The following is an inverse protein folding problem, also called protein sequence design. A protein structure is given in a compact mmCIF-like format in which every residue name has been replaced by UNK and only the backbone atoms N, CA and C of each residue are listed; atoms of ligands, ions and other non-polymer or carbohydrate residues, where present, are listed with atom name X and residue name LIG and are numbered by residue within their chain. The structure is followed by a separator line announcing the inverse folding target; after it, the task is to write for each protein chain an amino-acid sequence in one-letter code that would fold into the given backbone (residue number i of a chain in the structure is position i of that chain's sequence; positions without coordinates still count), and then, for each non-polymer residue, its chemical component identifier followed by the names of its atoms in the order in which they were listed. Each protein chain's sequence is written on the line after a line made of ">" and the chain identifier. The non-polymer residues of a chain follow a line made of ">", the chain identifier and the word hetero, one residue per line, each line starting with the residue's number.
data_IF_309346144116
#
_entry.id   IF_309346144116
#
_cell.length_a   1.000
_cell.length_b   1.000
_cell.length_c   1.000
_cell.angle_alpha   90.00
_cell.angle_beta   90.00
_cell.angle_gamma   90.00
#
_symmetry.space_group_name_H-M   'P 1'
#
loop_
_entity.id
_entity.type
_entity.pdbx_description
1 polymer ?
#
# COMPACT_ATOMS: atom_id res chain seq x y z
N UNK A 1 -16.94 -9.79 -28.79
CA UNK A 1 -16.91 -8.99 -27.20
C UNK A 1 -16.90 -9.57 -26.40
N UNK A 2 -15.98 -9.60 -25.60
CA UNK A 2 -16.27 -10.20 -24.40
C UNK A 2 -16.78 -9.28 -22.97
N UNK A 3 -17.45 -7.73 -23.47
CA UNK A 3 -17.64 -6.94 -22.85
C UNK A 3 -18.92 -6.98 -21.56
N UNK A 4 -19.25 -8.61 -21.39
CA UNK A 4 -20.17 -8.96 -20.72
C UNK A 4 -19.43 -9.40 -19.22
N UNK A 5 -18.14 -10.23 -19.85
CA UNK A 5 -17.38 -10.33 -18.41
C UNK A 5 -16.85 -9.32 -17.65
N UNK A 6 -16.71 -9.08 -16.36
CA UNK A 6 -16.54 -8.84 -15.51
C UNK A 6 -14.93 -8.48 -15.82
N UNK A 7 -14.43 -7.24 -16.21
CA UNK A 7 -12.99 -6.92 -17.20
C UNK A 7 -11.87 -7.25 -15.57
N UNK A 8 -11.42 -8.22 -15.64
CA UNK A 8 -9.84 -8.35 -15.00
C UNK A 8 -9.32 -6.93 -15.19
N UNK A 9 -8.41 -6.40 -13.79
CA UNK A 9 -7.84 -5.25 -14.10
C UNK A 9 -6.75 -5.31 -14.61
N UNK A 10 -6.27 -4.59 -15.64
CA UNK A 10 -4.94 -4.99 -16.70
C UNK A 10 -4.14 -4.86 -15.63
N UNK A 11 -4.11 -3.41 -14.73
CA UNK A 11 -3.02 -3.25 -13.60
C UNK A 11 -3.79 -2.85 -12.07
N UNK A 12 -2.68 -2.86 -11.18
CA UNK A 12 -3.53 -2.94 -9.83
C UNK A 12 -2.44 -1.78 -9.78
N UNK A 13 -3.18 -0.77 -8.75
CA UNK A 13 -2.73 0.33 -8.46
C UNK A 13 -2.63 0.61 -7.01
N UNK A 14 -1.36 1.07 -6.69
CA UNK A 14 -0.35 0.90 -5.03
C UNK A 14 -0.57 2.65 -4.84
N UNK A 15 -1.22 3.05 -4.03
CA UNK A 15 -0.51 4.51 -3.45
C UNK A 15 0.25 3.74 -2.37
N UNK A 16 1.70 4.58 -2.55
CA UNK A 16 2.81 5.01 -1.87
C UNK A 16 3.01 5.93 -1.15
N UNK A 17 2.91 5.97 0.18
CA UNK A 17 3.04 7.65 0.87
C UNK A 17 4.35 7.14 1.45
N UNK A 18 5.49 7.99 1.80
CA UNK A 18 6.47 8.54 2.15
C UNK A 18 6.66 10.04 1.85
N UNK A 19 7.65 10.65 3.53
CA UNK A 19 7.91 12.05 3.07
C UNK A 19 9.48 11.85 2.21
N UNK A 20 9.85 10.29 2.26
CA UNK A 20 11.21 10.37 2.06
C UNK A 20 11.57 9.85 1.13
N UNK A 21 11.95 10.89 0.10
CA UNK A 21 12.35 10.53 -1.74
C UNK A 21 13.22 8.81 -1.22
N UNK A 22 14.35 8.52 -0.85
CA UNK A 22 14.54 7.50 -0.59
C UNK A 22 14.09 6.20 -0.50
N UNK A 23 12.95 6.02 0.43
CA UNK A 23 12.24 5.10 0.66
C UNK A 23 11.04 4.79 -0.67
N UNK A 24 10.55 5.78 -0.93
CA UNK A 24 9.78 5.56 -2.02
C UNK A 24 10.57 4.80 -3.18
N UNK A 25 11.91 5.22 -3.19
CA UNK A 25 12.31 4.40 -4.29
C UNK A 25 12.95 3.11 -4.06
N UNK A 26 13.10 2.97 -3.13
CA UNK A 26 13.16 1.27 -2.51
C UNK A 26 12.31 0.35 -2.95
N UNK A 27 11.40 1.05 -2.02
CA UNK A 27 9.73 0.74 -2.52
C UNK A 27 9.74 0.09 -3.70
N UNK A 28 9.58 1.50 -4.40
CA UNK A 28 9.04 0.86 -5.99
C UNK A 28 10.37 -0.11 -6.87
N UNK A 29 11.81 0.05 -6.31
CA UNK A 29 12.61 -1.00 -6.65
C UNK A 29 11.99 -2.69 -6.15
N UNK A 30 11.79 -2.40 -4.96
CA UNK A 30 11.33 -4.19 -4.29
C UNK A 30 10.49 -4.42 -4.92
N UNK A 31 8.80 -3.74 -5.07
CA UNK A 31 7.73 -4.09 -6.08
C UNK A 31 8.03 -4.42 -7.58
N UNK A 32 9.13 -3.90 -8.02
CA UNK A 32 9.28 -4.45 -9.50
C UNK A 32 8.06 -3.69 -10.59
N UNK A 33 7.42 -4.87 -11.35
CA UNK A 33 6.43 -4.44 -12.11
C UNK A 33 5.55 -5.53 -12.07
N UNK A 34 5.51 -6.16 -11.07
CA UNK A 34 4.93 -7.35 -10.91
C UNK A 34 5.15 -7.73 -9.67
N UNK A 35 4.66 -7.98 -8.29
CA UNK A 35 4.78 -8.22 -7.32
C UNK A 35 4.90 -10.12 -7.60
N UNK A 36 4.04 -10.73 -8.25
CA UNK A 36 3.97 -12.33 -8.36
C UNK A 36 3.59 -12.51 -9.49
N UNK A 37 3.92 -13.43 -10.37
CA UNK A 37 3.59 -14.16 -11.63
C UNK A 37 1.81 -14.36 -11.91
N UNK A 38 1.30 -14.66 -10.76
CA UNK A 38 -0.24 -14.87 -10.51
C UNK A 38 -0.97 -13.64 -10.50
N UNK A 39 -0.45 -12.10 -10.70
CA UNK A 39 -1.02 -10.99 -10.57
C UNK A 39 -0.52 -10.12 -11.60
N UNK A 40 -1.68 -8.87 -11.86
CA UNK A 40 -1.33 -7.84 -12.89
C UNK A 40 -0.23 -7.28 -12.57
N UNK A 41 0.57 -6.58 -13.68
CA UNK A 41 1.41 -5.22 -13.04
C UNK A 41 0.43 -4.20 -12.15
N UNK A 42 2.00 -3.82 -11.54
CA UNK A 42 1.65 -2.94 -10.25
C UNK A 42 1.91 -1.98 -11.00
N UNK A 43 1.19 -0.66 -10.56
CA UNK A 43 1.32 0.60 -10.91
C UNK A 43 1.21 1.52 -9.88
N UNK A 44 2.23 2.45 -9.37
CA UNK A 44 2.55 3.29 -8.24
C UNK A 44 2.29 4.49 -7.99
N UNK A 45 1.88 4.77 -7.81
CA UNK A 45 1.02 6.34 -7.25
C UNK A 45 1.95 7.08 -5.89
N UNK A 46 3.09 7.35 -6.26
CA UNK A 46 3.75 8.04 -5.16
C UNK A 46 2.95 9.44 -4.68
N UNK A 47 3.35 9.63 -3.38
CA UNK A 47 2.64 10.71 -2.87
C UNK A 47 3.53 11.10 -1.51
N UNK A 48 4.03 12.59 -1.24
CA UNK A 48 4.71 12.70 -0.16
C UNK A 48 3.97 13.39 0.84
N UNK A 49 2.61 13.76 0.60
CA UNK A 49 2.14 14.56 1.85
C UNK A 49 0.89 14.06 2.38
N UNK A 50 0.42 13.83 3.38
CA UNK A 50 -0.98 13.82 3.88
C UNK A 50 -2.51 14.27 2.69
N UNK A 51 -2.32 15.60 2.88
CA UNK A 51 -3.12 15.56 1.97
C UNK A 51 -3.05 15.40 0.47
N UNK A 52 -2.21 15.33 0.25
CA UNK A 52 -2.03 14.21 -1.30
C UNK A 52 -2.59 12.57 -1.41
N UNK A 53 -2.32 12.03 -0.23
CA UNK A 53 -3.07 10.68 0.19
C UNK A 53 -4.30 10.97 0.04
N UNK A 54 -5.08 12.07 0.79
CA UNK A 54 -6.51 11.67 1.36
C UNK A 54 -7.44 12.14 -0.40
N UNK A 55 -6.58 12.80 -0.96
CA UNK A 55 -6.92 13.08 -2.25
C UNK A 55 -6.99 12.23 -3.36
N UNK A 56 -5.88 11.10 -3.51
CA UNK A 56 -5.95 9.91 -4.12
C UNK A 56 -6.96 8.85 -3.71
N UNK A 57 -7.09 8.89 -2.40
CA UNK A 57 -7.90 7.49 -1.95
C UNK A 57 -9.34 8.45 -2.41
N UNK A 58 -10.12 9.76 -2.11
CA UNK A 58 -10.89 10.33 -2.57
C UNK A 58 -11.44 9.58 -4.11
N UNK A 59 -10.33 9.70 -4.79
CA UNK A 59 -10.80 9.44 -6.17
C UNK A 59 -10.80 7.90 -6.45
N UNK A 60 -10.50 7.11 -5.19
CA UNK A 60 -10.77 5.82 -5.75
C UNK A 60 -9.73 5.13 -6.49
N UNK A 61 -10.40 4.17 -7.29
CA UNK A 61 -9.23 3.21 -7.94
C UNK A 61 -8.04 2.68 -7.70
N UNK A 62 -7.80 2.88 -5.90
CA UNK A 62 -6.21 2.18 -5.52
C UNK A 62 -6.85 0.75 -4.94
N UNK A 63 -5.96 -0.38 -5.06
CA UNK A 63 -6.13 -1.11 -4.68
C UNK A 63 -5.52 -2.10 -3.43
N UNK A 64 -4.63 -1.04 -2.91
CA UNK A 64 -3.74 -0.93 -2.08
C UNK A 64 -3.06 0.18 -1.58
N UNK A 65 -2.77 0.54 -0.60
CA UNK A 65 -1.99 1.71 0.26
C UNK A 65 -1.19 1.52 0.78
N UNK A 66 0.33 1.29 1.15
CA UNK A 66 1.33 1.62 1.82
C UNK A 66 1.76 2.85 2.18
N UNK A 67 1.81 2.52 3.46
CA UNK A 67 2.15 4.48 4.10
C UNK A 67 3.25 3.93 5.35
N UNK A 68 3.84 4.79 4.81
CA UNK A 68 5.22 5.09 5.79
C UNK A 68 5.24 5.40 7.47
N UNK A 69 5.24 4.50 8.40
CA UNK A 69 4.96 4.74 9.85
C UNK A 69 6.09 5.83 10.03
N UNK A 70 7.04 5.97 9.44
CA UNK A 70 8.20 6.66 10.01
C UNK A 70 8.62 8.47 9.06
N UNK A 71 7.01 8.16 8.03
CA UNK A 71 7.13 9.59 7.68
C UNK A 71 6.64 10.64 8.72
N UNK A 72 6.37 12.01 7.85
CA UNK A 72 5.56 13.08 9.10
C UNK A 72 4.96 13.73 8.13
N UNK A 73 3.77 13.93 8.29
CA UNK A 73 3.26 12.91 9.91
C UNK A 73 3.14 11.44 9.47
N UNK A 74 2.91 10.59 10.28
CA UNK A 74 2.87 9.47 10.56
C UNK A 74 2.34 9.14 9.81
N UNK A 75 2.75 7.82 8.79
CA UNK A 75 1.49 6.72 8.18
C UNK A 75 0.56 5.68 9.10
N UNK A 76 1.05 5.70 10.58
CA UNK A 76 0.03 4.42 11.81
C UNK A 76 -1.14 5.53 11.44
N UNK A 77 -1.05 6.88 11.89
CA UNK A 77 -2.15 7.37 12.13
C UNK A 77 -3.00 7.79 11.21
N UNK A 78 -2.46 7.71 9.59
CA UNK A 78 -3.25 7.84 9.16
C UNK A 78 -3.84 6.69 8.81
N UNK A 79 -2.84 5.89 8.22
CA UNK A 79 -3.97 4.42 8.42
C UNK A 79 -5.46 4.29 9.23
N UNK A 80 -5.01 4.89 10.35
CA UNK A 80 -6.37 4.65 11.32
C UNK A 80 -7.19 5.40 10.97
N UNK A 81 -7.08 6.44 10.17
CA UNK A 81 -8.22 7.43 9.82
C UNK A 81 -8.59 7.34 8.48
N UNK A 82 -7.85 6.68 7.99
CA UNK A 82 -8.14 5.60 6.26
C UNK A 82 -9.22 4.76 6.42
N UNK A 83 -8.70 3.93 7.30
CA UNK A 83 -9.73 2.95 7.97
C UNK A 83 -11.40 3.35 8.31
N UNK A 84 -11.04 4.25 8.65
CA UNK A 84 -12.56 4.95 9.83
C UNK A 84 -12.99 5.74 8.75
N UNK A 85 -12.73 6.13 7.86
CA UNK A 85 -13.37 7.20 7.36
C UNK A 85 -14.16 6.84 5.55
N UNK A 86 -12.76 6.09 5.13
CA UNK A 86 -12.75 5.61 3.67
C UNK A 86 -14.17 4.30 3.70
N UNK A 87 -15.10 4.62 3.09
CA UNK A 87 -15.60 3.38 2.45
C UNK A 87 -15.12 2.26 1.87
N UNK A 88 -14.92 1.28 1.78
CA UNK A 88 -14.74 -0.06 1.14
C UNK A 88 -13.00 0.51 1.28
N UNK A 89 -12.70 0.73 1.94
CA UNK A 89 -10.59 1.38 2.26
C UNK A 89 -10.42 -0.27 1.68
N UNK A 90 -9.25 0.36 0.96
CA UNK A 90 -8.37 -0.55 0.07
C UNK A 90 -7.72 -1.45 1.44
N UNK A 91 -6.52 -2.34 1.42
CA UNK A 91 -6.20 -2.89 2.25
C UNK A 91 -4.67 -1.93 2.43
N UNK A 92 -4.64 -1.73 3.81
CA UNK A 92 -3.39 -0.93 4.10
C UNK A 92 -2.13 -1.81 4.80
N UNK A 93 -0.90 -1.55 4.02
CA UNK A 93 0.11 -2.16 5.00
C UNK A 93 1.18 -0.40 5.02
N UNK A 94 1.65 -0.86 6.19
CA UNK A 94 2.25 0.22 7.05
C UNK A 94 3.80 -0.49 7.17
N UNK A 95 4.80 0.96 6.87
CA UNK A 95 6.14 0.51 6.83
C UNK A 95 6.25 1.06 8.45
N UNK A 96 6.71 0.54 9.54
CA UNK A 96 7.17 0.24 10.28
C UNK A 96 8.57 0.79 10.75
N UNK A 97 9.22 1.37 11.74
CA UNK A 97 10.58 2.09 11.62
C UNK A 97 11.78 0.48 12.52
N UNK A 98 10.98 0.11 13.11
CA UNK A 98 11.18 -1.19 13.71
C UNK A 98 10.64 -2.44 13.88
N UNK A 99 10.61 -4.03 14.17
CA UNK A 99 10.08 -4.84 14.25
C UNK A 99 9.45 -4.86 15.38
N UNK A 100 9.53 -4.28 16.39
CA UNK A 100 8.93 -4.63 17.95
C UNK A 100 8.06 -3.10 17.63
N UNK A 101 7.75 -1.93 16.73
CA UNK A 101 6.47 -1.62 16.64
C UNK A 101 5.42 -2.01 15.89
N UNK A 102 5.33 -3.17 16.09
CA UNK A 102 4.13 -4.32 15.35
C UNK A 102 2.74 -4.01 16.07
N UNK A 103 2.86 -3.51 17.27
CA UNK A 103 1.66 -2.96 18.48
C UNK A 103 1.23 -1.83 17.50
N UNK A 104 1.76 -0.86 17.20
CA UNK A 104 1.40 0.33 16.45
C UNK A 104 1.07 -0.16 15.09
N UNK A 105 0.84 -0.73 14.48
CA UNK A 105 -0.07 -1.62 13.12
C UNK A 105 -1.15 -2.09 13.98
N UNK A 106 -1.20 -2.76 14.81
CA UNK A 106 -2.44 -3.15 15.11
C UNK A 106 -3.40 -1.91 15.57
N UNK A 107 -2.62 -0.85 16.08
CA UNK A 107 -3.51 0.37 16.73
C UNK A 107 -4.14 0.98 15.33
N UNK A 108 -3.28 1.20 13.83
CA UNK A 108 -3.66 1.38 12.97
C UNK A 108 -4.43 1.01 11.96
N UNK A 109 -4.85 -0.55 12.89
CA UNK A 109 -5.75 -1.49 11.81
C UNK A 109 -5.17 -1.36 10.80
N UNK A 110 -3.68 -1.33 10.37
CA UNK A 110 -3.21 -1.92 8.94
C UNK A 110 -3.07 -3.75 9.12
N UNK A 111 -3.25 -4.21 7.88
CA UNK A 111 -3.41 -5.04 7.35
C UNK A 111 -2.62 -6.11 6.65
N UNK A 112 -1.39 -5.00 6.61
CA UNK A 112 -0.22 -5.74 6.81
C UNK A 112 0.99 -4.98 7.28
N UNK A 113 1.99 -5.12 7.58
CA UNK A 113 2.97 -4.15 8.34
C UNK A 113 4.71 -5.21 7.64
N UNK A 114 5.42 -4.37 7.06
CA UNK A 114 6.76 -4.67 6.73
C UNK A 114 7.74 -3.49 7.58
N UNK A 115 8.71 -4.12 8.46
CA UNK A 115 9.88 -2.92 8.80
C UNK A 115 10.60 -2.63 7.60
N UNK A 116 11.01 -1.08 8.38
CA UNK A 116 12.34 -1.12 7.54
C UNK A 116 13.93 -1.29 8.50
N UNK A 117 14.60 -1.37 7.49
CA UNK A 117 15.16 -1.21 6.39
C UNK A 117 14.51 -2.29 5.45
N UNK A 118 13.70 -1.78 4.03
CA UNK A 118 12.95 -2.26 2.64
C UNK A 118 13.66 -3.86 2.70
N UNK A 119 13.16 -4.76 3.14
CA UNK A 119 13.52 -6.28 2.43
C UNK A 119 12.82 -6.30 1.12
N UNK A 120 13.77 -6.64 -0.31
CA UNK A 120 13.10 -6.79 -1.52
C UNK A 120 12.16 -8.23 -1.64
N UNK A 121 13.21 -9.03 -0.76
CA UNK A 121 12.08 -10.49 -0.81
C UNK A 121 10.48 -10.04 -0.24
N UNK A 122 10.58 -9.98 0.88
CA UNK A 122 9.23 -9.62 1.94
C UNK A 122 8.21 -8.76 1.86
N UNK A 123 8.68 -7.55 0.88
CA UNK A 123 7.55 -6.50 0.65
C UNK A 123 6.69 -7.51 -0.19
N UNK A 124 7.23 -7.60 -1.58
CA UNK A 124 6.46 -8.15 -2.86
C UNK A 124 5.34 -9.26 -2.24
N UNK A 125 6.25 -10.37 -1.61
CA UNK A 125 5.59 -11.55 -0.80
C UNK A 125 4.03 -10.51 -0.04
N UNK A 126 4.44 -9.71 0.60
CA UNK A 126 3.35 -9.69 1.65
C UNK A 126 2.26 -8.48 0.65
N UNK A 127 2.69 -7.59 0.21
CA UNK A 127 2.25 -6.84 -1.08
C UNK A 127 1.44 -7.84 -2.01
N UNK A 128 1.95 -9.18 -2.22
CA UNK A 128 1.02 -10.01 -3.43
C UNK A 128 -0.11 -11.11 -2.38
N UNK A 129 0.12 -11.01 -0.83
CA UNK A 129 -1.27 -11.79 -0.50
C UNK A 129 -2.17 -10.64 -0.05
N UNK A 130 -1.92 -9.32 0.56
CA UNK A 130 -2.81 -8.66 0.64
C UNK A 130 -3.60 -7.98 -0.92
N UNK A 131 -2.91 -8.41 -1.94
CA UNK A 131 -4.06 -8.30 -3.36
C UNK A 131 -4.67 -9.15 -3.74
N UNK A 132 -4.36 -10.63 -3.64
CA UNK A 132 -4.76 -11.61 -3.83
C UNK A 132 -6.14 -11.53 -2.67
N UNK A 133 -6.36 -11.49 -1.87
CA UNK A 133 -7.09 -11.56 -0.47
C UNK A 133 -8.14 -10.35 -1.44
N UNK A 134 -7.75 -9.01 -1.97
CA UNK A 134 -8.62 -8.23 -2.62
C UNK A 134 -9.37 -8.48 -3.74
N UNK A 135 -8.55 -9.17 -4.84
CA UNK A 135 -9.23 -9.73 -5.74
C UNK A 135 -9.98 -10.69 -5.97
N UNK A 136 -9.72 -11.76 -5.16
CA UNK A 136 -10.11 -13.55 -4.87
C UNK A 136 -12.16 -13.18 -4.77
#
# INVERSE_FOLDING_TARGET
>A
MSSEEAPRPEELTILLYSSNRGTRTDVRLALGRKVASDLPPVRVVEVATQPAVLTVMDAGGIDLAILDGEAVPGGMGLGRQLKDEVVRCPPILVLTGRADDAWLATWSRADGVVPHPIDPIRLPAVVADLLRARVA
#
